data_IF_458035450887
#
_entry.id   IF_458035450887
#
_cell.length_a   1.000
_cell.length_b   1.000
_cell.length_c   1.000
_cell.angle_alpha   90.00
_cell.angle_beta   90.00
_cell.angle_gamma   90.00
#
_symmetry.space_group_name_H-M   'P 1'
#
loop_
_entity.id
_entity.type
_entity.pdbx_description
1 polymer ?
#
# COMPACT_ATOMS: atom_id res chain seq x y z
N UNK A 1 24.36 11.68 -8.65
CA UNK A 1 23.93 10.34 -9.17
C UNK A 1 23.55 9.78 -7.89
N UNK A 2 22.14 9.86 -7.30
CA UNK A 2 22.08 9.12 -5.79
C UNK A 2 22.23 7.81 -6.50
N UNK A 3 22.67 6.94 -5.36
CA UNK A 3 22.66 5.25 -5.85
C UNK A 3 21.04 4.57 -4.95
N UNK A 4 19.99 4.35 -6.16
CA UNK A 4 19.10 3.78 -5.31
C UNK A 4 20.03 2.63 -4.22
N UNK A 5 19.61 2.64 -3.19
CA UNK A 5 19.91 1.71 -2.34
C UNK A 5 19.30 0.09 -3.23
N UNK A 6 20.70 -0.44 -3.04
CA UNK A 6 19.82 -1.89 -4.23
C UNK A 6 18.99 -2.43 -3.19
N UNK A 7 17.63 -3.00 -4.10
CA UNK A 7 16.49 -3.31 -3.54
C UNK A 7 16.93 -4.62 -3.51
N UNK A 8 18.20 -4.96 -3.72
CA UNK A 8 18.82 -6.27 -3.31
C UNK A 8 19.06 -6.11 -1.69
N UNK A 9 18.77 -6.81 -0.71
CA UNK A 9 17.39 -7.98 -0.44
C UNK A 9 16.71 -7.04 1.07
N UNK A 10 15.54 -6.50 0.22
CA UNK A 10 14.49 -6.44 1.27
C UNK A 10 13.98 -7.79 1.98
N UNK A 11 14.28 -7.99 3.47
CA UNK A 11 14.26 -8.94 4.05
C UNK A 11 12.85 -9.83 3.96
N UNK A 12 12.91 -10.91 4.15
CA UNK A 12 11.79 -11.98 3.65
C UNK A 12 10.37 -11.39 3.97
N UNK A 13 10.65 -11.21 5.50
CA UNK A 13 9.79 -9.97 6.69
C UNK A 13 9.12 -8.74 5.17
N UNK A 14 9.88 -8.09 4.69
CA UNK A 14 9.91 -6.81 4.71
C UNK A 14 9.16 -7.01 3.06
N UNK A 15 9.60 -8.15 2.59
CA UNK A 15 9.25 -8.60 0.64
C UNK A 15 7.58 -8.33 1.10
N UNK A 16 7.30 -9.30 2.04
CA UNK A 16 6.02 -9.53 2.48
C UNK A 16 5.13 -8.64 2.77
N UNK A 17 5.42 -7.89 3.96
CA UNK A 17 4.51 -6.60 4.55
C UNK A 17 4.70 -5.37 3.81
N UNK A 18 5.69 -4.81 2.33
CA UNK A 18 5.53 -4.11 1.89
C UNK A 18 5.14 -4.27 0.11
N UNK A 19 4.51 -5.97 -0.01
CA UNK A 19 4.03 -6.26 -1.57
C UNK A 19 2.40 -5.48 -1.38
N UNK A 20 2.47 -5.45 -2.71
CA UNK A 20 1.07 -5.10 -3.61
C UNK A 20 -0.27 -5.87 -2.59
N UNK A 21 -0.06 -7.32 -2.56
CA UNK A 21 -0.30 -7.91 -2.13
C UNK A 21 -1.27 -8.13 -0.45
N UNK A 22 0.11 -7.80 -0.23
CA UNK A 22 -0.23 -7.11 1.25
C UNK A 22 -1.13 -6.24 1.71
N UNK A 23 -0.55 -4.96 1.02
CA UNK A 23 -1.68 -3.81 1.22
C UNK A 23 -3.11 -3.97 0.66
N UNK A 24 -3.18 -4.90 -0.45
CA UNK A 24 -4.53 -4.76 -0.89
C UNK A 24 -5.24 -5.83 0.23
N UNK A 25 -4.86 -7.10 1.15
CA UNK A 25 -5.32 -7.91 1.87
C UNK A 25 -5.43 -6.49 3.54
N UNK A 26 -5.00 -5.36 3.74
CA UNK A 26 -5.16 -4.84 4.95
C UNK A 26 -6.04 -4.08 4.63
N UNK A 27 -6.44 -3.97 3.03
CA UNK A 27 -7.46 -2.61 2.58
C UNK A 27 -8.89 -3.26 2.58
N UNK A 28 -8.87 -4.17 2.18
CA UNK A 28 -9.89 -5.19 2.08
C UNK A 28 -10.37 -5.05 3.93
N UNK A 29 -9.52 -5.70 4.66
CA UNK A 29 -10.00 -5.81 5.98
C UNK A 29 -10.29 -4.61 6.81
N UNK A 30 -9.76 -3.83 6.19
CA UNK A 30 -10.33 -2.23 6.77
C UNK A 30 -11.77 -2.27 6.19
N UNK A 31 -11.97 -2.31 4.94
CA UNK A 31 -13.23 -2.38 4.31
C UNK A 31 -14.33 -3.31 5.08
N UNK A 32 -13.64 -4.70 5.63
CA UNK A 32 -14.63 -5.66 6.19
C UNK A 32 -14.88 -5.47 7.71
N UNK A 33 -14.10 -4.36 8.42
CA UNK A 33 -13.83 -3.51 9.69
C UNK A 33 -14.88 -2.52 9.72
N UNK A 34 -15.76 -2.38 8.79
CA UNK A 34 -16.77 -0.91 8.65
C UNK A 34 -16.49 0.00 8.63
N UNK A 35 -15.09 0.26 7.65
CA UNK A 35 -14.59 1.88 7.04
C UNK A 35 -15.53 1.42 5.58
N UNK A 36 -15.98 2.35 5.02
CA UNK A 36 -16.61 2.96 3.86
C UNK A 36 -15.97 2.88 2.71
N UNK A 37 -14.64 3.27 2.92
CA UNK A 37 -13.45 3.35 1.75
C UNK A 37 -12.17 2.68 2.28
N UNK A 38 -11.91 2.15 1.52
CA UNK A 38 -9.86 2.53 1.68
C UNK A 38 -8.66 2.47 0.38
N UNK A 39 -7.68 3.22 0.41
CA UNK A 39 -7.05 3.85 -0.82
C UNK A 39 -6.04 2.86 -1.03
N UNK A 40 -5.08 2.63 -1.16
CA UNK A 40 -3.75 1.80 -1.58
C UNK A 40 -2.94 2.81 -2.17
N UNK A 41 -1.88 3.65 -1.92
CA UNK A 41 -1.28 5.18 -2.69
C UNK A 41 0.14 4.45 -2.47
N UNK A 42 0.61 4.15 -3.72
CA UNK A 42 2.24 4.46 -3.96
C UNK A 42 2.57 5.70 -3.40
N UNK A 43 3.80 5.18 -2.06
CA UNK A 43 4.98 6.43 -2.12
C UNK A 43 5.96 6.96 -2.37
N UNK A 44 6.81 7.84 -2.51
CA UNK A 44 7.98 7.69 -2.72
C UNK A 44 9.04 7.52 -1.50
N UNK A 45 8.61 6.80 -0.69
CA UNK A 45 9.23 6.26 0.70
C UNK A 45 9.61 4.60 0.74
N UNK A 46 11.33 4.53 -0.06
CA UNK A 46 11.54 3.02 -0.07
C UNK A 46 11.12 2.39 1.48
N UNK A 47 11.14 2.98 2.45
CA UNK A 47 10.88 2.20 3.29
C UNK A 47 9.03 1.33 3.82
N UNK A 48 8.38 2.89 2.99
CA UNK A 48 6.89 2.37 2.84
C UNK A 48 6.44 2.21 1.56
N UNK A 49 6.64 1.60 0.34
CA UNK A 49 6.54 1.75 -0.83
C UNK A 49 5.08 1.74 -0.63
N UNK A 50 4.05 1.04 -0.39
CA UNK A 50 2.99 1.32 -0.30
C UNK A 50 2.12 1.77 1.52
N UNK A 51 0.84 2.34 1.14
CA UNK A 51 0.73 3.05 2.27
C UNK A 51 -0.77 2.76 2.15
N UNK A 52 -1.84 2.63 3.21
CA UNK A 52 -3.09 1.79 3.02
C UNK A 52 -4.19 3.28 4.20
N UNK A 53 -4.70 3.91 3.29
CA UNK A 53 -5.53 5.32 4.30
C UNK A 53 -6.82 4.20 3.91
N UNK A 54 -7.38 5.58 5.06
CA UNK A 54 -9.09 5.18 5.08
C UNK A 54 -10.16 6.49 4.84
N UNK A 55 -9.58 6.65 3.39
CA UNK A 55 -9.87 7.72 2.69
C UNK A 55 -10.36 7.34 0.78
N UNK A 56 -11.40 7.83 0.41
CA UNK A 56 -11.42 7.62 -0.80
C UNK A 56 -10.10 8.27 -1.73
N UNK A 57 -9.23 8.56 -2.87
CA UNK A 57 -8.29 9.30 -3.30
C UNK A 57 -8.79 9.08 -4.80
N UNK A 58 -9.22 10.45 -5.15
CA UNK A 58 -8.73 10.41 -6.99
C UNK A 58 -7.09 11.32 -7.25
N UNK A 59 -5.67 10.48 -6.96
CA UNK A 59 -4.89 10.51 -7.49
C UNK A 59 -4.14 9.62 -8.08
N UNK A 60 -3.34 10.01 -9.09
CA UNK A 60 -2.72 9.10 -10.19
C UNK A 60 -1.59 8.08 -9.17
N UNK A 61 -1.30 8.83 -7.95
CA UNK A 61 -0.85 7.83 -6.77
C UNK A 61 -1.57 6.63 -6.16
N UNK A 62 -2.96 6.13 -6.18
CA UNK A 62 -3.66 5.46 -6.18
C UNK A 62 -3.25 4.50 -7.23
N UNK A 63 -2.75 3.49 -6.41
CA UNK A 63 -3.14 1.81 -7.18
C UNK A 63 -4.26 0.85 -7.02
N UNK A 64 -5.18 0.69 -6.04
CA UNK A 64 -6.22 0.52 -5.85
C UNK A 64 -7.36 1.42 -4.81
N UNK A 65 -8.30 0.87 -5.10
CA UNK A 65 -9.73 1.60 -4.01
C UNK A 65 -10.12 0.63 -3.78
N UNK A 66 -10.52 0.32 -2.67
CA UNK A 66 -11.71 -0.47 -2.25
C UNK A 66 -13.35 0.04 -1.56
N UNK A 67 -14.12 -0.07 -1.80
CA UNK A 67 -15.22 0.26 -1.66
C UNK A 67 -16.71 -0.72 -0.82
N UNK A 68 -17.37 -0.39 0.08
CA UNK A 68 -18.43 -1.04 0.94
C UNK A 68 -19.11 -0.77 -0.58
N UNK A 69 -20.19 -2.08 -1.12
CA UNK A 69 -20.97 -2.04 -1.80
C UNK A 69 -22.32 -1.76 -1.12
#
# INVERSE_FOLDING_TARGET
>A
MIALPDLFTLSPKRRTLCSRENAQRVAARMVEGGLTCASVVRTGNPLQPLRVIAESLDSPDVVLEMRMA
#
